data_IF_447819802756
#
_entry.id   IF_447819802756
#
_cell.length_a   1.000
_cell.length_b   1.000
_cell.length_c   1.000
_cell.angle_alpha   90.00
_cell.angle_beta   90.00
_cell.angle_gamma   90.00
#
_symmetry.space_group_name_H-M   'P 1'
#
loop_
_entity.id
_entity.type
_entity.pdbx_description
1 polymer ?
#
# COMPACT_ATOMS: atom_id res chain seq x y z
N UNK A 1 -14.46 17.11 16.25
CA UNK A 1 -14.05 16.40 14.95
C UNK A 1 -15.48 15.58 14.52
N UNK A 2 -16.18 15.39 13.38
CA UNK A 2 -17.63 14.64 13.61
C UNK A 2 -16.68 13.56 14.22
N UNK A 3 -17.23 12.11 14.33
CA UNK A 3 -16.62 10.96 14.38
C UNK A 3 -16.90 10.40 12.84
N UNK A 4 -16.13 10.55 11.77
CA UNK A 4 -16.26 10.10 10.98
C UNK A 4 -15.94 8.76 10.84
N UNK A 5 -16.67 7.79 10.27
CA UNK A 5 -16.20 6.09 10.15
C UNK A 5 -14.98 5.94 9.39
N UNK A 6 -14.31 5.29 10.15
CA UNK A 6 -12.91 4.73 9.27
C UNK A 6 -13.48 3.47 8.58
N UNK A 7 -13.08 3.27 7.64
CA UNK A 7 -13.26 2.22 6.17
C UNK A 7 -11.78 1.40 6.39
N UNK A 8 -11.69 0.44 6.75
CA UNK A 8 -9.84 -0.28 6.41
C UNK A 8 -10.16 -1.49 5.72
N UNK A 9 -9.82 -1.39 4.75
CA UNK A 9 -9.39 -2.38 3.90
C UNK A 9 -8.13 -3.34 3.74
N UNK A 10 -8.10 -4.27 3.51
CA UNK A 10 -7.10 -5.13 3.14
C UNK A 10 -7.27 -5.76 2.11
N UNK A 11 -6.65 -5.10 0.71
CA UNK A 11 -6.41 -5.60 -0.39
C UNK A 11 -5.50 -6.73 -0.73
N UNK A 12 -5.94 -8.12 -1.58
CA UNK A 12 -5.22 -8.75 -2.16
C UNK A 12 -3.56 -8.44 -2.80
N UNK A 13 -3.12 -7.74 -3.38
CA UNK A 13 -2.14 -6.88 -4.19
C UNK A 13 -2.42 -5.19 -4.25
N UNK A 14 -1.74 -4.93 -4.26
CA UNK A 14 -0.80 -3.11 -4.57
C UNK A 14 -1.31 -2.84 -5.90
N UNK A 15 -1.99 -3.81 -7.04
CA UNK A 15 -2.53 -3.36 -7.92
C UNK A 15 -4.03 -2.96 -7.79
N UNK A 16 -4.20 -3.37 -6.50
CA UNK A 16 -6.25 -3.03 -6.27
C UNK A 16 -6.13 -1.43 -6.04
N UNK A 17 -4.88 -0.97 -6.25
CA UNK A 17 -4.99 0.86 -5.39
C UNK A 17 -3.99 1.58 -7.07
N UNK A 18 -4.12 2.70 -7.29
CA UNK A 18 -3.65 3.75 -8.16
C UNK A 18 -2.30 4.16 -7.70
N UNK A 19 -1.68 4.04 -8.42
CA UNK A 19 0.21 4.45 -7.73
C UNK A 19 -0.31 5.89 -7.06
N UNK A 20 -0.90 6.66 -7.62
CA UNK A 20 -1.16 8.25 -6.84
C UNK A 20 -1.62 8.52 -5.74
N UNK A 21 -2.29 7.60 -6.08
CA UNK A 21 -3.18 7.53 -4.53
C UNK A 21 -2.69 6.83 -3.48
N UNK A 22 -1.77 5.96 -3.86
CA UNK A 22 -0.67 5.16 -2.82
C UNK A 22 0.35 5.90 -1.88
N UNK A 23 0.94 6.44 -2.95
CA UNK A 23 1.79 7.41 -2.90
C UNK A 23 1.96 8.62 -2.37
N UNK A 24 0.55 9.83 -2.55
CA UNK A 24 -0.07 10.13 -1.72
C UNK A 24 0.41 10.34 -0.27
N UNK A 25 0.02 8.88 0.36
CA UNK A 25 -0.03 8.31 1.26
C UNK A 25 1.36 8.24 1.68
N UNK A 26 2.09 7.72 0.95
CA UNK A 26 3.59 6.91 1.72
C UNK A 26 4.33 7.27 1.01
N UNK A 27 4.39 8.58 0.20
CA UNK A 27 5.90 9.08 -0.18
C UNK A 27 5.33 10.47 -0.83
N UNK A 28 4.00 11.37 -0.51
CA UNK A 28 4.43 12.77 -0.85
C UNK A 28 5.10 13.57 -1.74
N UNK A 29 5.89 13.58 -1.06
CA UNK A 29 7.79 14.01 -1.78
C UNK A 29 7.70 13.39 -2.76
N UNK A 30 7.53 12.20 -3.22
CA UNK A 30 8.09 11.55 -4.33
C UNK A 30 7.58 12.33 -5.53
N UNK A 31 6.38 12.97 -6.08
CA UNK A 31 6.06 13.89 -7.09
C UNK A 31 7.27 14.94 -7.17
N UNK A 32 7.85 15.08 -6.20
CA UNK A 32 8.54 16.63 -6.48
C UNK A 32 10.11 16.27 -6.88
N UNK A 33 10.29 14.32 -6.77
CA UNK A 33 11.95 14.29 -6.95
C UNK A 33 11.70 12.61 -6.36
N UNK A 34 13.10 12.72 -5.85
CA UNK A 34 13.48 11.23 -5.37
C UNK A 34 12.64 11.35 -4.11
N UNK A 35 11.73 9.89 -3.98
CA UNK A 35 11.45 10.11 -2.45
C UNK A 35 12.46 10.18 -1.63
N UNK A 36 12.16 10.17 -0.45
CA UNK A 36 12.66 9.93 1.24
C UNK A 36 12.53 8.58 1.41
N UNK A 37 11.89 7.68 1.17
CA UNK A 37 11.80 6.43 1.42
C UNK A 37 11.25 5.24 0.29
N UNK A 38 11.84 5.22 -0.28
CA UNK A 38 11.38 4.69 -2.03
C UNK A 38 10.48 3.06 -1.28
N UNK A 39 11.49 2.17 -0.71
CA UNK A 39 10.79 1.30 0.43
C UNK A 39 9.32 1.04 0.60
N UNK A 40 8.71 2.01 0.41
CA UNK A 40 7.34 2.54 0.79
C UNK A 40 6.42 2.83 -0.61
N UNK A 41 6.83 3.26 -1.37
CA UNK A 41 6.55 3.52 -2.61
C UNK A 41 6.05 2.39 -3.16
N UNK A 42 4.61 2.87 -4.26
CA UNK A 42 3.87 1.64 -4.79
C UNK A 42 4.37 0.90 -5.70
N UNK A 43 5.20 1.71 -6.39
CA UNK A 43 6.70 1.17 -7.99
C UNK A 43 7.32 0.34 -7.46
N UNK A 44 8.11 0.34 -5.59
CA UNK A 44 8.99 -0.68 -5.24
C UNK A 44 7.96 -1.80 -4.41
N UNK A 45 7.02 -1.87 -4.33
CA UNK A 45 6.37 -3.23 -3.32
C UNK A 45 5.29 -3.23 -4.55
N UNK A 46 5.29 -2.89 -5.61
CA UNK A 46 5.01 -4.01 -6.77
C UNK A 46 6.03 -4.41 -7.46
N UNK A 47 6.53 -4.34 -7.36
CA UNK A 47 8.17 -4.64 -8.10
C UNK A 47 8.23 -6.14 -7.22
N UNK A 48 8.03 -5.97 -6.11
CA UNK A 48 8.46 -7.49 -5.18
C UNK A 48 7.11 -8.42 -5.41
N UNK A 49 6.11 -7.54 -5.71
CA UNK A 49 4.86 -8.83 -5.77
C UNK A 49 4.95 -9.53 -7.51
N UNK A 50 5.60 -8.32 -8.02
CA UNK A 50 5.81 -8.83 -9.87
C UNK A 50 7.08 -10.14 -9.71
N UNK A 51 7.90 -9.62 -8.93
CA UNK A 51 8.95 -10.67 -8.90
C UNK A 51 8.75 -11.72 -8.60
N UNK A 52 8.14 -12.14 -7.44
CA UNK A 52 7.31 -13.37 -7.13
C UNK A 52 8.78 -13.49 -5.71
N UNK A 53 9.46 -11.95 -5.07
CA UNK A 53 10.21 -11.94 -3.82
C UNK A 53 8.70 -11.91 -2.50
N UNK A 54 7.63 -11.67 -2.65
CA UNK A 54 6.60 -12.23 -1.74
C UNK A 54 4.76 -12.71 -2.85
N UNK A 55 4.30 -13.38 -2.42
CA UNK A 55 3.33 -14.03 -2.86
C UNK A 55 3.16 -15.44 -2.84
N UNK A 56 2.62 -15.98 -3.46
CA UNK A 56 2.28 -17.53 -4.03
C UNK A 56 4.03 -17.92 -3.60
N UNK A 57 4.15 -19.21 -2.83
CA UNK A 57 5.00 -19.82 -2.42
C UNK A 57 6.22 -19.91 -2.13
N UNK A 58 6.46 -18.13 -1.69
CA UNK A 58 7.12 -17.66 -0.30
C UNK A 58 6.95 -17.63 0.86
N UNK A 59 5.95 -18.23 1.47
CA UNK A 59 5.36 -18.01 3.11
C UNK A 59 4.90 -16.51 3.42
N UNK A 60 5.37 -15.51 2.33
CA UNK A 60 4.82 -13.81 2.69
C UNK A 60 3.54 -14.01 1.61
N UNK A 61 2.62 -13.66 1.89
CA UNK A 61 1.42 -13.22 1.21
C UNK A 61 1.06 -11.50 1.14
N UNK A 62 1.10 -10.54 0.32
CA UNK A 62 0.90 -9.56 0.41
C UNK A 62 -0.73 -9.48 0.54
N UNK A 63 -0.73 -8.09 1.69
CA UNK A 63 -2.36 -7.72 2.07
C UNK A 63 -2.18 -6.44 2.38
N UNK A 64 -1.93 -5.28 1.20
CA UNK A 64 -1.66 -3.46 1.54
C UNK A 64 -3.03 -3.63 2.24
N UNK A 65 -2.89 -2.36 3.17
CA UNK A 65 -3.67 -2.11 3.85
C UNK A 65 -4.12 -0.18 3.48
N UNK A 66 -5.30 -0.19 3.41
CA UNK A 66 -6.30 1.59 3.23
C UNK A 66 -6.71 1.95 3.95
N UNK A 67 -6.92 2.97 4.33
CA UNK A 67 -7.65 3.75 5.08
C UNK A 67 -8.42 4.72 4.71
N UNK A 68 -10.00 4.67 4.55
CA UNK A 68 -10.77 5.65 3.76
C UNK A 68 -11.71 6.59 4.81
N UNK A 69 -11.83 7.53 4.79
CA UNK A 69 -13.04 8.33 5.43
C UNK A 69 -14.15 9.38 4.01
N UNK A 70 -14.73 9.12 4.43
CA UNK A 70 -15.82 9.71 3.27
C UNK A 70 -15.19 9.38 1.63
N UNK A 71 -15.16 7.94 1.42
CA UNK A 71 -14.41 7.69 0.13
C UNK A 71 -13.03 7.87 -0.57
N UNK A 72 -12.50 9.18 0.68
CA UNK A 72 -10.97 9.31 0.38
C UNK A 72 -10.05 8.67 0.80
N UNK A 73 -9.01 7.97 0.43
CA UNK A 73 -7.52 7.60 1.16
C UNK A 73 -6.97 8.51 1.50
N UNK A 74 -6.73 8.17 3.01
CA UNK A 74 -6.34 8.93 3.90
C UNK A 74 -5.20 8.42 4.57
N UNK A 75 -5.08 6.44 4.48
CA UNK A 75 -4.08 6.55 4.77
C UNK A 75 -3.62 5.22 4.20
N UNK A 76 -1.93 4.37 3.95
CA UNK A 76 -2.03 3.17 3.54
C UNK A 76 -0.67 2.60 4.62
N UNK A 77 -0.69 1.55 4.48
CA UNK A 77 0.20 0.31 4.97
C UNK A 77 0.58 -0.18 4.25
N UNK A 78 1.56 -1.37 4.02
CA UNK A 78 2.15 -1.90 3.45
C UNK A 78 1.81 -3.47 4.68
N UNK A 79 1.69 -4.81 4.22
CA UNK A 79 1.19 -5.41 5.22
C UNK A 79 1.64 -7.03 4.27
N UNK A 80 1.98 -7.58 5.04
CA UNK A 80 2.25 -9.51 4.46
C UNK A 80 2.31 -10.08 5.90
N UNK A 81 1.32 -10.93 5.50
CA UNK A 81 0.50 -12.08 6.40
C UNK A 81 2.12 -13.38 6.17
N UNK A 82 2.34 -13.87 7.06
CA UNK A 82 3.04 -15.10 7.19
C UNK A 82 2.11 -16.32 6.97
N UNK A 83 2.49 -17.29 6.12
CA UNK A 83 1.31 -18.23 5.97
C UNK A 83 2.06 -19.59 6.66
N UNK A 84 2.79 -19.55 7.80
CA UNK A 84 3.75 -20.67 8.39
C UNK A 84 2.61 -21.81 8.52
#
# INVERSE_FOLDING_TARGET
>A
MPNGTIEITALTSLGEIDAAEWDACASPDASSGRPFDPFTTHRFLRALERSGSVGAGTGWQPRPLIARSGGKVIAVAPLYIKTN
#
